data_IF_610150034633
#
_entry.id   IF_610150034633
#
_cell.length_a   1.000
_cell.length_b   1.000
_cell.length_c   1.000
_cell.angle_alpha   90.00
_cell.angle_beta   90.00
_cell.angle_gamma   90.00
#
_symmetry.space_group_name_H-M   'P 1'
#
loop_
_entity.id
_entity.type
_entity.pdbx_description
1 polymer ?
#
# COMPACT_ATOMS: atom_id res chain seq x y z
N UNK A 1 12.64 9.61 -19.73
CA UNK A 1 11.37 9.60 -18.87
C UNK A 1 11.19 10.29 -18.15
N UNK A 2 9.86 10.14 -17.53
CA UNK A 2 10.04 10.99 -16.72
C UNK A 2 10.21 9.84 -14.81
N UNK A 3 10.52 11.00 -14.20
CA UNK A 3 10.98 10.31 -12.99
C UNK A 3 9.66 9.71 -12.11
N UNK A 4 8.43 10.28 -12.37
CA UNK A 4 6.89 9.50 -12.16
C UNK A 4 7.24 8.20 -12.88
N UNK A 5 7.70 8.02 -14.62
CA UNK A 5 6.95 7.07 -15.25
C UNK A 5 8.62 6.00 -14.73
N UNK A 6 9.77 6.23 -14.44
CA UNK A 6 10.58 5.47 -13.85
C UNK A 6 10.03 4.38 -12.58
N UNK A 7 9.63 5.43 -12.06
CA UNK A 7 9.20 4.45 -10.77
C UNK A 7 7.77 3.97 -10.99
N UNK A 8 6.90 3.80 -11.75
CA UNK A 8 6.12 3.04 -11.93
C UNK A 8 6.22 2.17 -12.78
N UNK A 9 7.49 1.50 -13.35
CA UNK A 9 7.90 0.78 -14.02
C UNK A 9 8.72 -0.06 -12.80
N UNK A 10 9.33 0.45 -11.81
CA UNK A 10 9.83 0.21 -11.00
C UNK A 10 8.83 -0.96 -9.85
N UNK A 11 7.84 -0.29 -10.05
CA UNK A 11 6.90 -0.34 -8.81
C UNK A 11 6.25 -1.77 -9.20
N UNK A 12 6.32 -1.54 -10.50
CA UNK A 12 5.66 -3.25 -11.36
C UNK A 12 6.36 -4.45 -11.26
N UNK A 13 7.67 -4.19 -11.35
CA UNK A 13 8.79 -5.16 -11.53
C UNK A 13 8.80 -5.67 -9.83
N UNK A 14 8.25 -4.98 -9.09
CA UNK A 14 8.63 -5.54 -7.50
C UNK A 14 7.32 -5.59 -6.72
N UNK A 15 6.53 -5.83 -7.61
CA UNK A 15 4.79 -5.97 -6.72
C UNK A 15 4.41 -6.97 -7.82
N UNK A 16 4.77 -7.90 -8.43
CA UNK A 16 4.00 -9.05 -9.48
C UNK A 16 2.93 -9.18 -8.77
N UNK A 17 1.68 -9.52 -9.42
CA UNK A 17 0.71 -10.02 -9.17
C UNK A 17 -0.32 -9.39 -7.91
N UNK A 18 0.15 -8.33 -7.97
CA UNK A 18 -0.87 -7.51 -7.07
C UNK A 18 -1.50 -6.23 -7.79
N UNK A 19 -2.38 -6.26 -8.65
CA UNK A 19 -2.47 -5.52 -9.86
C UNK A 19 -3.91 -3.86 -8.94
N UNK A 20 -4.25 -4.58 -8.07
CA UNK A 20 -5.28 -3.59 -7.27
C UNK A 20 -4.16 -2.13 -6.81
N UNK A 21 -2.90 -3.06 -6.30
CA UNK A 21 -2.17 -1.60 -5.38
C UNK A 21 -1.21 -0.97 -7.07
N UNK A 22 -1.32 -1.90 -8.10
CA UNK A 22 -0.33 -1.19 -9.13
C UNK A 22 -1.22 0.03 -9.35
N UNK A 23 -2.53 -0.45 -9.96
CA UNK A 23 -3.54 0.46 -9.97
C UNK A 23 -3.65 1.91 -9.46
N UNK A 24 -3.94 1.37 -7.95
CA UNK A 24 -3.75 2.61 -7.07
C UNK A 24 -2.55 3.74 -7.16
N UNK A 25 -1.25 2.99 -7.30
CA UNK A 25 -0.19 3.88 -7.31
C UNK A 25 -0.12 4.37 -8.85
N UNK A 26 -0.44 4.22 -9.67
CA UNK A 26 -0.16 4.40 -10.72
C UNK A 26 -1.20 5.53 -10.88
N UNK A 27 -2.60 5.39 -10.92
CA UNK A 27 -3.49 6.70 -10.25
C UNK A 27 -2.95 8.17 -9.88
N UNK A 28 -2.13 7.95 -8.75
CA UNK A 28 -2.03 8.20 -7.27
C UNK A 28 -0.63 9.63 -8.30
N UNK A 29 0.58 8.55 -8.42
CA UNK A 29 1.43 9.16 -8.75
C UNK A 29 1.38 9.80 -10.33
N UNK A 30 0.88 9.51 -11.06
CA UNK A 30 0.63 10.39 -12.02
C UNK A 30 -0.31 11.65 -11.61
N UNK A 31 -1.04 11.60 -10.94
CA UNK A 31 -1.57 12.78 -10.57
C UNK A 31 -0.72 13.54 -9.73
N UNK A 32 0.34 13.28 -9.08
CA UNK A 32 1.20 13.85 -8.24
C UNK A 32 2.29 14.70 -9.35
N UNK A 33 2.76 13.91 -10.79
CA UNK A 33 3.72 14.66 -11.75
C UNK A 33 4.02 15.91 -11.97
N UNK A 34 2.59 17.00 -11.83
CA UNK A 34 2.96 18.19 -11.69
C UNK A 34 3.66 18.96 -10.27
N UNK A 35 3.44 18.16 -9.31
CA UNK A 35 3.88 18.61 -7.89
C UNK A 35 5.46 18.31 -8.07
N UNK A 36 5.53 17.45 -8.58
CA UNK A 36 7.33 16.45 -8.71
C UNK A 36 7.76 17.08 -9.59
N UNK A 37 7.85 18.06 -10.78
CA UNK A 37 8.07 18.84 -11.37
C UNK A 37 8.10 20.17 -10.84
N UNK A 38 7.08 20.74 -10.43
CA UNK A 38 7.57 21.77 -9.48
C UNK A 38 8.25 21.92 -8.31
N UNK A 39 8.82 21.07 -7.76
CA UNK A 39 9.41 20.66 -6.23
C UNK A 39 10.39 19.66 -6.57
N UNK A 40 11.70 19.90 -7.22
CA UNK A 40 12.80 18.86 -7.72
C UNK A 40 13.54 18.50 -6.14
N UNK A 41 13.33 19.22 -5.61
CA UNK A 41 13.91 18.38 -3.91
C UNK A 41 13.33 16.98 -3.87
N UNK A 42 11.70 17.05 -4.04
CA UNK A 42 11.15 16.04 -3.67
C UNK A 42 11.70 14.65 -4.38
N UNK A 43 12.13 14.73 -5.89
CA UNK A 43 13.02 13.56 -6.61
C UNK A 43 14.52 13.33 -5.75
N UNK A 44 15.10 14.16 -5.21
CA UNK A 44 16.35 14.35 -4.57
C UNK A 44 16.30 13.20 -3.22
N UNK A 45 15.24 13.63 -2.78
CA UNK A 45 15.01 13.19 -1.42
C UNK A 45 13.98 11.64 -1.52
N UNK A 46 14.01 11.23 -3.05
CA UNK A 46 13.40 9.83 -3.17
C UNK A 46 12.58 9.65 -2.54
N UNK A 47 11.24 10.41 -2.85
CA UNK A 47 10.03 10.92 -1.96
C UNK A 47 8.85 9.73 -2.89
N UNK A 48 9.05 9.32 -4.15
CA UNK A 48 7.91 8.52 -4.68
C UNK A 48 8.48 6.74 -4.36
N UNK A 49 9.98 6.63 -4.13
CA UNK A 49 10.10 5.54 -3.71
C UNK A 49 10.05 4.82 -2.15
N UNK A 50 10.08 6.05 -1.35
CA UNK A 50 9.22 6.01 -0.11
C UNK A 50 8.18 5.64 0.54
N UNK A 51 7.54 6.35 -0.27
CA UNK A 51 5.32 6.57 -0.22
C UNK A 51 5.52 5.16 -0.94
N UNK A 52 5.95 4.66 -1.84
CA UNK A 52 5.19 3.59 -2.40
C UNK A 52 5.64 2.25 -1.98
N UNK A 53 6.88 2.40 -1.16
CA UNK A 53 7.20 1.11 -0.27
C UNK A 53 6.55 0.88 1.31
N UNK A 54 5.91 -0.32 1.58
CA UNK A 54 5.18 -0.18 2.91
C UNK A 54 6.33 -0.08 3.96
N UNK A 55 7.00 0.08 5.21
CA UNK A 55 7.37 0.29 6.21
C UNK A 55 7.82 -1.34 6.65
N UNK A 56 6.31 -1.90 6.91
CA UNK A 56 6.37 -3.29 7.22
C UNK A 56 5.34 -4.17 6.31
N UNK A 57 5.97 -5.36 6.47
CA UNK A 57 4.42 -6.34 5.98
C UNK A 57 4.53 -7.00 6.91
N UNK A 58 3.51 -7.87 7.67
CA UNK A 58 3.36 -8.91 8.65
C UNK A 58 2.33 -10.08 7.70
N UNK A 59 2.68 -10.88 7.31
CA UNK A 59 2.06 -12.33 7.19
C UNK A 59 1.66 -13.46 8.28
N UNK A 60 0.86 -13.67 9.23
CA UNK A 60 0.44 -14.17 10.39
C UNK A 60 -0.36 -15.85 9.99
N UNK A 61 -0.55 -16.75 10.71
CA UNK A 61 -1.47 -17.84 10.81
C UNK A 61 -2.58 -17.34 11.69
N UNK A 62 -3.70 -17.81 11.35
CA UNK A 62 -5.08 -17.47 12.30
C UNK A 62 -5.37 -19.06 12.73
N UNK A 63 -5.22 -19.85 13.36
CA UNK A 63 -6.33 -20.88 13.61
C UNK A 63 -7.29 -20.53 14.16
N UNK A 64 -8.59 -21.26 13.63
CA UNK A 64 -9.76 -21.19 14.51
C UNK A 64 -10.81 -22.11 14.62
N UNK A 65 -12.06 -22.02 14.94
CA UNK A 65 -12.93 -23.48 15.31
C UNK A 65 -13.96 -22.98 14.70
N UNK A 66 -14.62 -23.84 13.95
CA UNK A 66 -15.98 -22.87 13.47
C UNK A 66 -17.25 -23.96 13.90
N UNK A 67 -18.23 -23.23 13.70
CA UNK A 67 -19.34 -23.54 14.62
C UNK A 67 -19.95 -25.45 14.64
N UNK A 68 -18.99 -26.02 13.37
CA UNK A 68 -18.97 -27.74 13.10
C UNK A 68 -18.34 -28.14 13.94
N UNK A 69 -17.21 -27.48 15.03
CA UNK A 69 -16.12 -27.93 15.66
C UNK A 69 -14.88 -28.39 14.80
N UNK A 70 -14.64 -27.89 13.61
CA UNK A 70 -13.69 -27.79 12.65
C UNK A 70 -12.76 -27.28 12.79
N UNK A 71 -11.81 -27.26 12.59
CA UNK A 71 -10.25 -26.33 12.77
C UNK A 71 -10.35 -26.52 11.31
N UNK A 72 -10.26 -24.58 11.35
CA UNK A 72 -9.91 -23.93 9.94
C UNK A 72 -8.26 -22.78 10.64
N UNK A 73 -7.97 -22.87 9.19
CA UNK A 73 -6.53 -21.79 9.36
C UNK A 73 -6.50 -21.36 8.26
N UNK A 74 -6.89 -19.67 8.48
CA UNK A 74 -6.30 -18.41 7.76
C UNK A 74 -5.16 -17.66 8.06
N UNK A 75 -4.73 -16.91 6.72
CA UNK A 75 -3.68 -16.14 6.66
C UNK A 75 -4.26 -14.65 7.20
N UNK A 76 -3.51 -13.66 7.78
CA UNK A 76 -3.72 -12.75 8.00
C UNK A 76 -2.80 -11.79 7.66
N UNK A 77 -2.99 -10.52 7.01
CA UNK A 77 -2.34 -9.75 6.70
C UNK A 77 -1.93 -8.15 7.57
N UNK A 78 -1.28 -7.78 8.09
CA UNK A 78 -1.03 -6.37 8.25
C UNK A 78 0.12 -5.26 7.42
N UNK A 79 -0.27 -4.18 7.08
CA UNK A 79 0.57 -3.80 6.22
C UNK A 79 0.61 -2.32 6.69
N UNK A 80 1.65 -1.73 7.50
CA UNK A 80 2.32 -0.92 8.15
C UNK A 80 3.22 0.16 6.97
N UNK A 81 2.24 0.76 6.48
CA UNK A 81 2.66 1.66 5.30
C UNK A 81 3.54 3.01 5.57
N UNK A 82 3.19 4.12 6.53
CA UNK A 82 3.54 5.24 6.81
C UNK A 82 3.79 5.75 8.13
N UNK A 83 4.84 5.95 9.02
CA UNK A 83 4.62 6.57 10.43
C UNK A 83 5.06 7.71 10.67
N UNK A 84 5.13 8.64 9.40
CA UNK A 84 5.63 9.89 9.62
C UNK A 84 4.73 10.82 9.88
N UNK A 85 3.46 10.62 10.22
CA UNK A 85 2.72 11.81 10.79
C UNK A 85 1.63 11.01 12.08
N UNK A 86 2.34 9.77 12.21
CA UNK A 86 1.76 8.68 13.74
C UNK A 86 2.00 6.95 13.51
N UNK A 87 0.92 6.78 14.36
CA UNK A 87 1.01 5.35 14.46
C UNK A 87 0.08 4.34 13.19
N UNK A 88 0.65 3.81 12.68
CA UNK A 88 -0.36 2.67 11.84
C UNK A 88 -1.71 2.52 12.19
N UNK A 89 -2.83 2.87 11.85
CA UNK A 89 -4.47 3.27 11.53
C UNK A 89 -4.78 3.31 10.84
N UNK A 90 -5.81 1.91 10.59
CA UNK A 90 -6.32 1.83 9.39
C UNK A 90 -7.53 0.85 10.20
N UNK A 91 -8.84 0.45 9.10
CA UNK A 91 -9.93 -0.41 9.07
C UNK A 91 -9.19 -1.92 9.06
N UNK A 92 -9.87 -2.73 9.98
CA UNK A 92 -10.10 -4.00 9.59
C UNK A 92 -11.28 -4.77 8.29
N UNK A 93 -10.26 -5.17 7.35
CA UNK A 93 -11.44 -5.74 6.48
C UNK A 93 -11.38 -7.50 6.95
N UNK A 94 -12.72 -8.31 6.88
CA UNK A 94 -12.86 -9.26 6.59
C UNK A 94 -13.70 -10.03 5.61
N UNK A 95 -12.87 -10.30 4.70
CA UNK A 95 -13.51 -10.96 3.61
C UNK A 95 -12.40 -12.18 3.12
N UNK A 96 -13.21 -13.12 2.16
CA UNK A 96 -12.40 -14.27 1.77
C UNK A 96 -11.73 -13.83 -0.14
N UNK A 97 -11.99 -12.87 -0.59
CA UNK A 97 -10.87 -11.89 -1.26
C UNK A 97 -9.60 -11.20 -0.97
N UNK A 98 -9.87 -11.29 0.47
CA UNK A 98 -8.16 -10.56 1.27
C UNK A 98 -7.05 -11.08 0.67
N UNK A 99 -6.27 -10.39 0.47
CA UNK A 99 -4.83 -10.87 -0.18
C UNK A 99 -4.01 -9.99 -0.01
N UNK A 100 -2.30 -9.99 0.18
CA UNK A 100 -1.16 -9.09 0.40
C UNK A 100 -1.76 -7.67 -0.49
N UNK A 101 -1.45 -7.60 -1.90
CA UNK A 101 -1.62 -6.64 -2.33
C UNK A 101 -3.26 -5.72 -2.00
N UNK A 102 -4.75 -6.44 -1.72
CA UNK A 102 -5.77 -5.64 -1.30
C UNK A 102 -5.43 -4.69 -0.42
N UNK A 103 -4.59 -5.47 0.51
CA UNK A 103 -4.23 -4.39 2.00
C UNK A 103 -3.27 -3.33 1.30
N UNK A 104 -2.23 -3.72 0.64
CA UNK A 104 -1.35 -2.59 0.56
C UNK A 104 -2.27 -1.53 -0.21
N UNK A 105 -3.06 -1.70 -1.44
CA UNK A 105 -3.93 -0.93 -1.91
C UNK A 105 -4.62 -0.11 -0.98
N UNK A 106 -5.23 -0.65 0.18
CA UNK A 106 -5.91 0.39 1.39
C UNK A 106 -4.87 0.89 1.77
N UNK A 107 -3.76 0.43 1.99
CA UNK A 107 -2.95 1.14 3.52
C UNK A 107 -2.24 2.27 1.89
N UNK A 108 -1.79 1.95 1.02
CA UNK A 108 -1.49 3.20 0.19
C UNK A 108 -2.78 4.31 0.21
N UNK A 109 -4.23 3.78 -0.40
CA UNK A 109 -4.80 5.21 -0.60
C UNK A 109 -5.13 5.50 0.92
N UNK A 110 -4.95 4.83 2.19
CA UNK A 110 -5.08 5.47 3.60
C UNK A 110 -4.07 6.90 3.86
N UNK A 111 -3.24 6.99 3.83
CA UNK A 111 -2.04 7.81 3.27
C UNK A 111 -2.41 9.15 2.60
N UNK A 112 -3.19 9.66 1.54
CA UNK A 112 -3.31 10.53 0.66
C UNK A 112 -4.78 10.71 1.57
N UNK A 113 -5.76 9.86 1.49
CA UNK A 113 -6.93 10.10 2.62
C UNK A 113 -6.70 10.83 3.69
N UNK A 114 -5.70 10.92 4.53
CA UNK A 114 -5.75 11.40 5.60
C UNK A 114 -5.69 12.94 5.93
N UNK A 115 -4.78 13.49 4.40
CA UNK A 115 -5.03 14.46 4.04
C UNK A 115 -6.03 15.34 3.48
N UNK A 116 -7.12 14.79 3.32
CA UNK A 116 -8.33 15.26 3.32
C UNK A 116 -9.29 15.39 4.53
N UNK A 117 -8.57 15.24 5.61
CA UNK A 117 -9.06 15.48 7.14
C UNK A 117 -8.68 16.34 7.98
N UNK A 118 -7.68 17.01 7.06
CA UNK A 118 -6.72 18.30 8.22
C UNK A 118 -6.54 19.31 7.39
#
# INVERSE_FOLDING_TARGET
MSYVSEQLELLKKKNPGEPEFIQAATEVLTSLEPVIQANPQYEAAGILERIVEPERQIMFRVPWVDDNGKVQVNRGYRVQFNSAIGPYKGGLRLHPSVNLGIIKFLGFEQIFNCLLYT
#
